data_IF_679286760779
#
_entry.id   IF_679286760779
#
_cell.length_a   1.000
_cell.length_b   1.000
_cell.length_c   1.000
_cell.angle_alpha   90.00
_cell.angle_beta   90.00
_cell.angle_gamma   90.00
#
_symmetry.space_group_name_H-M   'P 1'
#
loop_
_entity.id
_entity.type
_entity.pdbx_description
1 polymer ?
#
# COMPACT_ATOMS: atom_id res chain seq x y z
N UNK A 1 3.45 -34.27 8.64
CA UNK A 1 2.96 -32.80 8.24
C UNK A 1 2.25 -32.70 7.39
N UNK A 2 0.96 -32.39 7.42
CA UNK A 2 0.16 -32.29 5.94
C UNK A 2 0.15 -30.83 5.32
N UNK A 3 0.55 -30.98 4.29
CA UNK A 3 0.51 -30.15 3.37
C UNK A 3 -1.19 -30.43 2.93
N UNK A 4 -1.76 -29.06 2.71
CA UNK A 4 -2.95 -28.84 2.55
C UNK A 4 -2.91 -29.19 0.90
N UNK A 5 -3.52 -29.85 0.43
CA UNK A 5 -3.85 -30.10 -0.82
C UNK A 5 -4.35 -28.76 -1.91
N UNK A 6 -3.76 -27.25 -1.54
CA UNK A 6 -4.30 -26.59 -2.72
C UNK A 6 -4.19 -27.09 -4.21
N UNK A 7 -5.22 -26.74 -4.67
CA UNK A 7 -5.48 -26.96 -6.21
C UNK A 7 -4.80 -26.06 -7.05
N UNK A 8 -3.59 -25.81 -8.01
CA UNK A 8 -3.07 -25.06 -8.27
C UNK A 8 -2.15 -24.30 -7.63
N UNK A 9 -1.34 -23.74 -7.87
CA UNK A 9 -0.54 -22.63 -7.09
C UNK A 9 -0.46 -21.47 -8.50
N UNK A 10 -1.54 -21.15 -8.78
CA UNK A 10 -1.84 -20.15 -9.70
C UNK A 10 -1.77 -19.05 -9.10
N UNK A 11 -0.46 -18.42 -9.51
CA UNK A 11 -0.25 -16.62 -9.14
C UNK A 11 -1.47 -16.09 -9.90
N UNK A 12 -1.44 -14.87 -9.10
CA UNK A 12 -3.02 -14.51 -8.90
C UNK A 12 -3.20 -13.69 -10.30
N UNK A 13 -4.44 -13.77 -11.04
CA UNK A 13 -4.64 -13.48 -11.97
C UNK A 13 -3.92 -12.02 -12.66
N UNK A 14 -3.50 -11.38 -11.59
CA UNK A 14 -2.84 -9.78 -11.86
C UNK A 14 -0.82 -9.75 -12.01
N UNK A 15 -0.57 -10.97 -11.78
CA UNK A 15 0.88 -11.26 -12.07
C UNK A 15 1.08 -11.79 -13.38
N UNK A 16 1.39 -10.87 -14.35
CA UNK A 16 1.50 -11.05 -16.33
C UNK A 16 2.84 -11.96 -16.25
N UNK A 17 3.87 -11.97 -15.42
CA UNK A 17 4.90 -12.18 -15.65
C UNK A 17 6.26 -11.65 -14.66
N UNK A 18 6.78 -13.05 -14.02
CA UNK A 18 7.71 -13.25 -13.38
C UNK A 18 8.62 -13.14 -13.57
N UNK A 19 9.84 -12.44 -13.81
CA UNK A 19 11.53 -12.63 -14.63
C UNK A 19 12.51 -12.89 -13.15
N UNK A 20 12.01 -12.26 -11.88
CA UNK A 20 12.91 -12.53 -10.52
C UNK A 20 12.13 -12.43 -9.75
N UNK A 21 12.33 -12.93 -8.66
CA UNK A 21 11.49 -13.19 -7.16
C UNK A 21 12.65 -13.44 -6.55
N UNK A 22 12.32 -12.75 -4.93
CA UNK A 22 13.48 -12.81 -3.55
C UNK A 22 13.46 -14.37 -3.46
N UNK A 23 14.61 -15.13 -3.59
CA UNK A 23 14.77 -16.78 -3.25
C UNK A 23 14.08 -16.78 -1.45
N UNK A 24 13.94 -17.51 -1.39
CA UNK A 24 13.16 -17.74 -0.22
C UNK A 24 11.80 -16.91 0.55
N UNK A 25 11.62 -15.88 -0.07
CA UNK A 25 10.78 -14.76 -0.06
C UNK A 25 10.72 -13.60 1.26
N UNK A 26 9.46 -13.49 1.59
CA UNK A 26 10.16 -12.53 2.79
C UNK A 26 8.82 -12.53 3.81
N UNK A 27 9.17 -12.04 4.84
CA UNK A 27 8.64 -12.10 6.16
C UNK A 27 7.58 -11.10 5.67
N UNK A 28 6.19 -10.51 6.12
CA UNK A 28 5.73 -9.50 6.07
C UNK A 28 4.97 -8.60 7.55
N UNK A 29 5.23 -8.11 8.01
CA UNK A 29 5.17 -7.70 9.46
C UNK A 29 3.65 -6.80 9.56
N UNK A 30 2.99 -8.11 10.46
CA UNK A 30 1.64 -7.87 10.64
C UNK A 30 1.38 -6.71 11.71
N UNK A 31 2.12 -6.35 12.35
CA UNK A 31 1.60 -5.38 12.87
C UNK A 31 1.01 -4.28 12.93
N UNK A 32 1.00 -3.46 11.52
CA UNK A 32 0.28 -2.05 11.47
C UNK A 32 -1.16 -2.54 10.55
N UNK A 33 -1.23 -4.14 10.42
CA UNK A 33 -2.62 -4.69 9.63
C UNK A 33 -3.29 -5.24 10.73
N UNK A 34 -3.12 -5.44 11.79
CA UNK A 34 -3.95 -6.53 12.64
C UNK A 34 -4.97 -5.24 12.85
N UNK A 35 -6.11 -6.13 13.27
CA UNK A 35 -7.27 -5.32 13.47
C UNK A 35 -7.45 -4.67 12.42
N UNK A 36 -7.10 -4.40 11.61
CA UNK A 36 -7.83 -3.57 10.22
C UNK A 36 -8.23 -4.59 8.95
N UNK A 37 -7.54 -5.55 8.46
CA UNK A 37 -7.73 -6.73 7.51
C UNK A 37 -7.21 -8.30 7.96
N UNK A 38 -8.19 -9.37 7.87
CA UNK A 38 -7.67 -10.15 8.08
C UNK A 38 -6.39 -10.90 7.26
N UNK A 39 -6.61 -10.88 6.04
CA UNK A 39 -5.94 -11.89 4.84
C UNK A 39 -5.63 -10.21 4.07
N UNK A 40 -4.20 -10.28 3.72
CA UNK A 40 -3.36 -9.09 3.09
C UNK A 40 -3.84 -9.87 1.78
N UNK A 41 -4.28 -9.37 0.52
CA UNK A 41 -4.26 -9.94 -0.64
C UNK A 41 -2.78 -9.80 -1.62
N UNK A 42 -2.27 -10.28 -2.38
CA UNK A 42 -1.38 -10.20 -3.48
C UNK A 42 -1.24 -9.34 -4.08
N UNK A 43 -0.37 -8.87 -5.03
CA UNK A 43 0.20 -7.63 -5.36
C UNK A 43 0.04 -6.21 -4.92
N UNK A 44 0.70 -6.46 -3.61
CA UNK A 44 0.36 -5.35 -2.82
C UNK A 44 1.94 -4.81 -2.79
N UNK A 45 2.27 -3.76 -2.86
CA UNK A 45 3.57 -2.51 -2.88
C UNK A 45 4.17 -2.67 -1.34
N UNK A 46 5.09 -3.59 -1.05
CA UNK A 46 5.87 -3.42 0.04
C UNK A 46 7.20 -3.13 0.11
N UNK A 47 7.80 -2.21 1.57
CA UNK A 47 8.87 -1.96 1.40
C UNK A 47 9.65 -2.53 2.67
N UNK A 48 11.10 -2.92 2.52
CA UNK A 48 11.66 -3.59 3.82
C UNK A 48 11.92 -2.87 4.61
N UNK A 49 12.02 -3.14 6.00
CA UNK A 49 12.69 -2.33 7.55
C UNK A 49 14.06 -3.05 7.54
N UNK A 50 14.79 -1.77 8.84
CA UNK A 50 16.25 -2.02 8.79
C UNK A 50 16.35 -3.58 9.59
N UNK A 51 15.20 -4.27 10.18
CA UNK A 51 14.86 -5.75 10.91
C UNK A 51 14.88 -6.79 9.05
N UNK A 52 15.02 -6.28 8.17
CA UNK A 52 14.21 -6.85 7.20
C UNK A 52 13.14 -7.62 7.06
N UNK A 53 12.03 -7.18 7.97
CA UNK A 53 10.54 -7.35 7.38
C UNK A 53 9.94 -6.38 6.41
N UNK A 54 9.01 -7.44 6.01
CA UNK A 54 8.30 -6.21 4.80
C UNK A 54 7.06 -5.54 5.29
N UNK A 55 6.80 -4.75 4.94
CA UNK A 55 5.16 -3.47 5.74
C UNK A 55 4.71 -3.16 4.38
N UNK A 56 3.85 -3.08 4.35
CA UNK A 56 2.83 -2.30 3.18
C UNK A 56 3.03 -0.98 3.31
N UNK A 57 3.35 -0.81 2.00
CA UNK A 57 3.45 0.76 1.67
C UNK A 57 1.75 1.37 1.45
N UNK A 58 1.24 1.65 2.92
CA UNK A 58 -0.37 1.89 2.22
C UNK A 58 -0.68 3.42 1.49
N UNK A 59 -1.82 2.99 0.60
CA UNK A 59 -2.08 3.99 -0.24
C UNK A 59 -3.37 3.62 -0.10
N UNK A 60 -4.22 5.11 -1.05
CA UNK A 60 -5.47 5.00 -0.69
C UNK A 60 -5.91 6.09 -2.23
N UNK A 61 -6.86 5.96 -2.45
CA UNK A 61 -7.53 6.59 -3.67
C UNK A 61 -7.98 8.29 -3.65
N UNK A 62 -7.76 9.24 -3.87
CA UNK A 62 -8.47 10.26 -3.43
C UNK A 62 -9.82 10.33 -4.01
N UNK A 63 -11.03 10.94 -3.70
CA UNK A 63 -12.02 11.36 -4.12
C UNK A 63 -12.26 12.92 -4.32
N UNK A 64 -11.62 13.29 -2.74
CA UNK A 64 -12.00 15.04 -2.80
C UNK A 64 -10.66 14.97 -1.29
N UNK A 65 -10.31 16.63 -1.50
CA UNK A 65 -9.46 16.87 -0.54
C UNK A 65 -10.38 18.85 0.00
N UNK A 66 -10.43 18.66 1.15
CA UNK A 66 -11.29 19.63 1.71
C UNK A 66 -10.80 19.79 2.78
N UNK A 67 -10.03 21.01 2.47
CA UNK A 67 -8.74 21.01 3.93
C UNK A 67 -8.18 20.46 4.35
N UNK A 68 -8.14 19.73 5.72
CA UNK A 68 -7.98 18.72 6.49
C UNK A 68 -8.61 17.30 6.70
N UNK A 69 -9.95 17.70 5.82
CA UNK A 69 -10.74 16.06 5.72
C UNK A 69 -10.39 15.59 3.94
N UNK A 70 -10.65 14.52 4.04
CA UNK A 70 -9.68 14.03 2.58
C UNK A 70 -10.85 12.68 2.46
N UNK A 71 -11.42 12.73 1.31
CA UNK A 71 -12.30 11.56 1.30
C UNK A 71 -11.52 10.27 -0.14
N UNK A 72 -11.39 9.14 0.88
CA UNK A 72 -10.69 8.47 -0.28
C UNK A 72 -11.90 7.24 -0.62
N UNK A 73 -11.33 6.40 -1.31
CA UNK A 73 -12.15 5.18 -1.97
C UNK A 73 -11.83 3.94 -0.78
N UNK A 74 -12.75 3.24 -0.82
CA UNK A 74 -12.83 1.85 0.51
C UNK A 74 -11.49 1.27 0.26
N UNK A 75 -11.24 0.26 1.19
CA UNK A 75 -10.19 -0.61 1.38
C UNK A 75 -9.33 -0.16 1.60
N UNK A 76 -8.85 1.13 1.94
CA UNK A 76 -7.61 1.52 2.72
C UNK A 76 -7.22 1.05 3.83
N UNK A 77 -6.19 0.46 4.18
CA UNK A 77 -5.11 0.11 5.10
C UNK A 77 -4.70 1.26 6.31
N UNK A 78 -5.00 2.32 6.22
CA UNK A 78 -4.91 2.77 7.21
C UNK A 78 -5.19 2.74 8.47
N UNK A 79 -4.13 4.01 9.02
CA UNK A 79 -4.44 3.82 10.86
C UNK A 79 -4.52 5.08 11.91
N UNK A 80 -5.71 5.53 12.78
CA UNK A 80 -5.38 6.67 13.27
C UNK A 80 -4.08 6.60 13.84
N UNK A 81 -3.33 8.12 13.98
CA UNK A 81 -1.98 8.43 14.79
C UNK A 81 -0.81 7.81 13.32
N UNK A 82 -1.11 7.71 12.20
CA UNK A 82 -0.11 7.88 10.97
C UNK A 82 0.00 8.66 10.26
N UNK A 83 1.30 9.22 10.14
CA UNK A 83 0.71 10.55 8.97
C UNK A 83 0.89 10.09 7.60
N UNK A 84 0.40 10.90 6.86
CA UNK A 84 -0.40 10.43 5.35
C UNK A 84 0.28 12.00 4.90
N UNK A 85 0.71 12.03 3.40
CA UNK A 85 0.81 12.85 2.31
C UNK A 85 0.13 12.58 1.00
N UNK A 86 -0.07 13.70 0.35
CA UNK A 86 -0.44 13.55 -1.28
C UNK A 86 0.39 13.47 -1.93
N UNK A 87 0.15 12.32 -2.73
CA UNK A 87 1.00 11.70 -3.73
C UNK A 87 2.54 11.35 -3.21
N UNK A 88 3.20 10.47 -4.38
CA UNK A 88 4.46 9.42 -3.71
C UNK A 88 5.63 10.73 -4.36
N UNK A 89 5.16 11.60 -4.76
CA UNK A 89 6.37 12.63 -5.41
C UNK A 89 7.06 13.22 -4.43
N UNK A 90 7.13 13.53 -2.52
CA UNK A 90 7.32 13.90 -1.57
C UNK A 90 7.46 15.19 -1.81
N UNK A 91 6.72 16.01 -2.21
CA UNK A 91 6.86 17.41 -2.28
C UNK A 91 5.53 17.98 -1.49
N UNK A 92 4.52 17.30 -1.11
CA UNK A 92 3.91 17.86 -0.25
C UNK A 92 4.47 17.52 1.32
N UNK A 93 3.58 18.29 2.15
CA UNK A 93 3.37 17.96 3.56
C UNK A 93 2.44 16.88 3.63
N UNK A 94 3.12 16.70 5.02
CA UNK A 94 2.49 15.56 5.86
C UNK A 94 1.94 15.38 7.56
N UNK A 95 1.02 15.21 7.17
CA UNK A 95 0.31 15.41 8.63
C UNK A 95 -0.59 13.72 9.07
N UNK A 96 -0.69 13.78 10.64
CA UNK A 96 -1.31 12.40 11.79
C UNK A 96 -2.90 12.76 11.16
N UNK A 97 -3.15 11.08 10.76
CA UNK A 97 -4.67 11.08 10.92
C UNK A 97 -5.14 11.48 12.35
N UNK A 98 -6.47 12.00 12.75
CA UNK A 98 -6.58 12.29 13.52
C UNK A 98 -7.89 11.37 13.96
N UNK A 99 -8.95 10.96 12.79
CA UNK A 99 -10.25 10.06 12.73
C UNK A 99 -10.17 9.16 11.21
N UNK A 100 -10.74 8.45 11.63
CA UNK A 100 -11.33 8.03 10.42
C UNK A 100 -12.78 6.87 10.43
N UNK A 101 -13.68 8.19 9.47
CA UNK A 101 -15.31 7.58 9.27
C UNK A 101 -15.24 6.72 8.63
N UNK A 102 -16.05 5.39 8.82
CA UNK A 102 -15.90 4.20 7.56
C UNK A 102 -17.14 4.15 7.26
N UNK A 103 -18.44 5.35 7.99
CA UNK A 103 -20.06 5.14 8.14
C UNK A 103 -20.58 4.88 6.37
N UNK A 104 -20.04 5.59 5.72
CA UNK A 104 -20.43 5.70 4.22
C UNK A 104 -20.45 4.49 3.01
N UNK A 105 -20.66 4.02 2.83
CA UNK A 105 -20.77 2.83 1.75
C UNK A 105 -20.01 3.68 0.65
N UNK A 106 -20.13 4.00 0.38
CA UNK A 106 -19.03 4.42 -0.98
C UNK A 106 -17.92 5.17 -1.00
N UNK A 107 -17.64 5.60 -0.02
CA UNK A 107 -15.96 6.29 0.47
C UNK A 107 -16.04 6.24 2.12
N UNK A 108 -14.67 6.28 2.33
CA UNK A 108 -13.65 6.47 3.41
C UNK A 108 -13.83 7.83 3.68
N UNK A 109 -13.90 8.62 5.26
CA UNK A 109 -13.33 10.32 5.26
C UNK A 109 -12.00 9.80 6.33
N UNK A 110 -11.54 10.15 6.10
CA UNK A 110 -9.77 10.71 6.77
C UNK A 110 -9.45 12.29 7.07
N UNK A 111 -9.77 12.08 8.48
CA UNK A 111 -9.20 13.89 8.95
C UNK A 111 -7.60 13.82 9.43
N UNK A 112 -6.97 14.47 8.74
CA UNK A 112 -5.57 15.23 9.00
C UNK A 112 -5.78 16.37 10.53
N UNK A 113 -5.06 16.30 11.12
CA UNK A 113 -4.67 17.15 11.98
C UNK A 113 -4.26 18.25 11.56
N UNK A 114 -3.86 18.85 10.48
CA UNK A 114 -3.68 19.90 9.48
C UNK A 114 -3.82 19.68 8.46
N UNK A 115 -4.14 21.29 7.24
CA UNK A 115 -4.40 20.34 5.84
C UNK A 115 -3.25 20.19 5.15
N UNK A 116 -2.66 19.45 4.26
CA UNK A 116 -1.52 18.86 3.75
C UNK A 116 -1.13 18.97 2.22
N UNK A 117 -2.27 20.08 2.02
CA UNK A 117 -2.17 20.63 0.55
C UNK A 117 -3.39 20.43 0.12
N UNK A 118 -4.03 20.42 -1.47
CA UNK A 118 -4.43 20.46 -2.24
C UNK A 118 -4.31 19.23 -2.83
N UNK A 119 -5.60 18.40 -2.84
CA UNK A 119 -5.29 17.19 -3.58
C UNK A 119 -6.36 16.91 -4.95
N UNK A 120 -6.47 16.22 -5.74
CA UNK A 120 -7.59 16.33 -6.95
C UNK A 120 -7.93 14.59 -6.83
N UNK A 121 -9.07 14.72 -7.34
CA UNK A 121 -9.70 13.07 -7.59
C UNK A 121 -8.96 12.13 -8.71
N UNK A 122 -8.85 11.30 -7.94
CA UNK A 122 -7.93 10.05 -9.04
C UNK A 122 -6.02 10.35 -8.63
N UNK A 123 -5.73 11.46 -7.52
CA UNK A 123 -4.71 11.20 -6.94
C UNK A 123 -4.31 10.19 -5.91
N UNK A 124 -3.28 9.69 -5.30
CA UNK A 124 -3.05 8.86 -4.29
C UNK A 124 -2.52 9.25 -3.35
N UNK A 125 -2.89 9.09 -2.22
CA UNK A 125 -2.79 9.69 -0.40
C UNK A 125 -1.84 8.05 0.14
N UNK A 126 -0.81 8.81 0.38
CA UNK A 126 0.27 7.58 0.95
C UNK A 126 1.07 7.64 2.31
N UNK A 127 1.16 6.65 2.61
CA UNK A 127 1.89 6.60 4.16
C UNK A 127 2.84 7.79 4.36
N UNK A 128 3.33 8.59 5.12
CA UNK A 128 4.48 9.28 5.19
C UNK A 128 4.95 8.74 6.46
N UNK A 129 6.29 9.01 6.64
CA UNK A 129 6.94 8.63 8.43
C UNK A 129 6.28 9.35 9.60
N UNK A 130 6.57 10.39 9.20
CA UNK A 130 6.04 11.47 10.27
C UNK A 130 5.30 12.47 9.67
N UNK A 131 4.81 13.47 10.36
CA UNK A 131 4.48 15.08 9.97
C UNK A 131 5.86 16.09 9.97
N UNK A 132 5.40 15.86 8.75
CA UNK A 132 6.86 16.95 7.90
C UNK A 132 5.97 18.13 7.16
N UNK A 133 6.76 19.22 6.96
CA UNK A 133 6.27 20.40 6.04
C UNK A 133 7.18 19.90 4.84
N UNK A 134 6.33 20.93 3.71
CA UNK A 134 6.42 20.51 2.38
C UNK A 134 7.99 20.23 1.75
N UNK A 135 8.21 19.37 0.73
CA UNK A 135 9.56 18.81 0.47
C UNK A 135 10.38 18.41 1.63
N UNK A 136 9.87 18.02 2.80
CA UNK A 136 10.64 17.10 3.51
C UNK A 136 10.05 15.96 4.47
N UNK A 137 8.74 15.32 3.37
CA UNK A 137 8.35 14.62 3.54
C UNK A 137 8.71 13.04 3.32
N UNK A 138 8.56 11.72 3.85
CA UNK A 138 9.71 10.67 3.18
C UNK A 138 8.55 9.79 3.59
N UNK A 139 8.67 8.64 2.58
CA UNK A 139 7.76 7.26 3.21
C UNK A 139 8.54 6.31 4.38
N UNK A 140 7.29 6.38 4.74
CA UNK A 140 7.61 5.34 5.97
C UNK A 140 8.25 4.13 5.81
N UNK A 141 8.18 3.52 4.86
CA UNK A 141 9.10 2.23 4.11
C UNK A 141 9.05 2.52 2.53
N UNK A 142 10.35 2.35 2.73
CA UNK A 142 10.51 3.05 0.22
C UNK A 142 9.66 1.80 -0.16
N UNK A 143 8.90 2.20 -1.06
CA UNK A 143 8.43 0.90 -2.02
C UNK A 143 9.54 0.32 -2.99
N UNK A 144 9.75 -1.30 -2.81
CA UNK A 144 10.66 -1.92 -3.12
C UNK A 144 10.48 -3.06 -4.08
N UNK A 145 9.78 -4.12 -3.48
CA UNK A 145 9.07 -5.10 -4.39
C UNK A 145 7.61 -5.04 -4.05
N UNK A 146 6.73 -6.09 -4.97
CA UNK A 146 5.07 -6.89 -4.71
C UNK A 146 5.21 -8.17 -4.24
N UNK A 147 4.41 -8.40 -3.34
CA UNK A 147 3.80 -9.16 -2.77
C UNK A 147 2.81 -10.20 -4.01
N UNK A 148 3.47 -11.72 -4.00
CA UNK A 148 3.01 -12.31 -4.83
C UNK A 148 1.90 -13.80 -4.02
N UNK A 149 1.74 -13.62 -3.13
CA UNK A 149 0.78 -14.50 -2.24
C UNK A 149 -0.27 -13.68 -1.23
N UNK A 150 -1.45 -14.21 -1.31
CA UNK A 150 -1.99 -13.52 0.28
C UNK A 150 -1.54 -14.04 1.39
N UNK A 151 -1.20 -12.97 2.59
CA UNK A 151 -0.98 -13.41 3.81
C UNK A 151 -1.80 -13.12 4.66
N UNK A 152 -2.38 -14.21 5.79
CA UNK A 152 -3.09 -14.30 6.69
C UNK A 152 -2.47 -13.56 8.39
N UNK A 153 -3.09 -12.57 8.46
CA UNK A 153 -2.79 -11.24 9.37
C UNK A 153 -3.42 -11.40 10.44
N UNK A 154 -3.97 -12.78 11.19
CA UNK A 154 -4.05 -13.18 11.92
C UNK A 154 -3.45 -13.54 12.80
N UNK A 155 -2.54 -14.51 12.29
CA UNK A 155 -1.65 -15.49 12.99
C UNK A 155 0.09 -14.38 13.15
N UNK A 156 0.77 -15.17 13.73
CA UNK A 156 1.80 -14.59 13.41
C UNK A 156 2.54 -13.98 12.10
N UNK A 157 3.75 -13.07 12.19
CA UNK A 157 4.27 -12.67 10.74
C UNK A 157 4.40 -14.06 9.83
N UNK A 158 3.74 -13.72 8.60
CA UNK A 158 4.02 -14.82 8.08
C UNK A 158 4.75 -14.78 6.40
N UNK A 159 5.19 -15.74 5.90
CA UNK A 159 6.00 -15.46 4.68
C UNK A 159 5.13 -15.32 3.10
N UNK A 160 5.81 -14.26 2.77
CA UNK A 160 5.25 -14.23 0.83
C UNK A 160 6.10 -14.45 -0.27
N UNK A 161 5.88 -14.66 -1.48
CA UNK A 161 6.70 -14.87 -2.22
C UNK A 161 6.66 -12.77 -2.84
N UNK A 162 8.03 -12.28 -3.10
CA UNK A 162 8.34 -11.10 -3.51
C UNK A 162 8.29 -11.18 -4.77
N UNK A 163 8.37 -10.34 -5.50
CA UNK A 163 8.43 -9.93 -6.84
C UNK A 163 9.25 -8.45 -6.91
N UNK A 164 10.25 -9.51 -7.47
CA UNK A 164 11.50 -8.06 -7.87
C UNK A 164 11.21 -7.32 -8.90
N UNK A 165 11.21 -8.02 -10.32
CA UNK A 165 11.07 -8.21 -11.61
C UNK A 165 10.01 -8.61 -12.40
N UNK A 166 9.33 -8.02 -13.18
CA UNK A 166 8.01 -8.90 -14.00
C UNK A 166 7.16 -7.51 -14.46
N UNK A 167 6.22 -8.14 -15.01
CA UNK A 167 4.80 -7.00 -15.40
C UNK A 167 3.77 -7.79 -14.44
N UNK A 168 3.47 -6.70 -13.74
CA UNK A 168 1.93 -6.63 -12.94
C UNK A 168 0.76 -5.76 -13.71
N UNK A 169 -0.49 -6.20 -13.37
CA UNK A 169 -1.41 -6.12 -14.02
C UNK A 169 -1.92 -4.38 -12.99
N UNK A 170 -1.91 -3.75 -13.20
CA UNK A 170 -2.12 -2.35 -12.60
C UNK A 170 -3.82 -2.47 -11.90
N UNK A 171 -4.79 -2.67 -12.80
CA UNK A 171 -6.17 -2.83 -12.81
C UNK A 171 -7.37 -3.25 -11.80
N UNK A 172 -6.14 -4.65 -11.55
CA UNK A 172 -6.49 -5.34 -10.17
C UNK A 172 -5.69 -5.26 -8.96
N UNK A 173 -4.82 -4.85 -8.94
CA UNK A 173 -4.01 -4.20 -7.94
C UNK A 173 -5.04 -3.71 -6.60
N UNK A 174 -4.96 -4.41 -5.23
CA UNK A 174 -6.06 -3.98 -4.20
C UNK A 174 -5.77 -2.36 -3.85
N UNK A 175 -5.12 -1.94 -3.77
CA UNK A 175 -4.45 -0.60 -3.53
C UNK A 175 -3.67 -0.04 -4.54
N UNK A 176 -3.73 1.77 -4.98
CA UNK A 176 -3.58 2.14 -5.74
C UNK A 176 -1.68 2.92 -5.70
N UNK A 177 -1.40 3.05 -6.87
CA UNK A 177 0.12 3.10 -6.73
C UNK A 177 0.53 4.31 -7.87
N UNK A 178 0.57 5.39 -7.36
CA UNK A 178 0.76 6.40 -8.40
C UNK A 178 2.08 6.54 -9.49
N UNK A 179 2.43 7.31 -10.03
CA UNK A 179 3.34 6.91 -10.83
C UNK A 179 4.94 7.59 -10.14
N UNK A 180 5.06 7.96 -9.19
CA UNK A 180 6.37 8.38 -8.74
C UNK A 180 6.43 6.87 -7.47
N UNK A 181 5.19 6.23 -6.72
CA UNK A 181 5.77 4.50 -6.56
C UNK A 181 6.30 3.78 -7.42
N UNK A 182 6.23 3.98 -8.60
CA UNK A 182 6.04 2.63 -9.53
C UNK A 182 7.22 3.21 -10.46
N UNK A 183 8.16 4.69 -10.50
CA UNK A 183 9.62 4.86 -10.86
C UNK A 183 10.27 4.75 -9.68
N UNK A 184 9.85 3.67 -8.48
CA UNK A 184 10.87 3.63 -7.54
C UNK A 184 11.12 2.11 -7.86
N UNK A 185 9.78 1.23 -8.13
CA UNK A 185 9.85 -0.15 -8.79
C UNK A 185 9.99 -0.26 -10.31
N UNK A 186 11.14 0.25 -10.84
CA UNK A 186 11.85 0.32 -12.14
C UNK A 186 11.86 -0.91 -12.56
N UNK A 187 11.99 -2.22 -11.75
CA UNK A 187 12.09 -3.78 -12.45
C UNK A 187 10.96 -4.48 -13.08
N UNK A 188 9.63 -3.56 -12.42
CA UNK A 188 8.23 -4.13 -12.66
C UNK A 188 7.77 -3.14 -13.35
N UNK A 189 7.21 -3.64 -14.61
CA UNK A 189 6.24 -3.14 -15.60
C UNK A 189 5.28 -3.37 -15.10
N UNK A 190 3.91 -2.03 -14.39
CA UNK A 190 2.50 -1.55 -14.49
C UNK A 190 1.80 -1.63 -15.68
N UNK A 191 1.31 -2.41 -16.26
CA UNK A 191 -0.23 -2.61 -17.52
C UNK A 191 -1.40 -2.74 -16.68
N UNK A 192 -2.26 -2.31 -17.95
CA UNK A 192 -3.80 -1.75 -17.30
C UNK A 192 -3.89 -0.88 -16.46
N UNK A 193 -3.88 0.36 -16.57
CA UNK A 193 -4.60 1.48 -15.62
C UNK A 193 -5.47 1.29 -14.63
N UNK A 194 -5.14 1.55 -13.54
CA UNK A 194 -6.58 1.58 -12.51
C UNK A 194 -7.93 2.69 -13.55
N UNK A 195 -8.87 2.00 -13.30
CA UNK A 195 -10.15 2.91 -13.61
C UNK A 195 -10.60 4.10 -12.83
#
# INVERSE_FOLDING_TARGET
MFRKKESEFQYHPGIEKIIEDVQGGGTIARKELKGIIKELPPIVVVGRDENGLYHVVKTALIQKVSEAVIEVDKNHVFKVGEAVMIGGDLKGASDLIVSIDKSNADKDVITVAAAIGAGKKGQVLVLAKDKQNANSANFKYIPEVVTMNKVDVTVANQQSGLLVRGTVNESVMPYPVDDAIKALLKDIRFVYKQK
#
